data_IF_300328238397
#
_entry.id   IF_300328238397
#
_cell.length_a   1.000
_cell.length_b   1.000
_cell.length_c   1.000
_cell.angle_alpha   90.00
_cell.angle_beta   90.00
_cell.angle_gamma   90.00
#
_symmetry.space_group_name_H-M   'P 1'
#
loop_
_entity.id
_entity.type
_entity.pdbx_description
1 polymer ?
#
# COMPACT_ATOMS: atom_id res chain seq x y z
N UNK A 1 -42.33 3.70 -15.78
CA UNK A 1 -41.38 2.93 -15.22
C UNK A 1 -40.49 2.78 -14.13
N UNK A 2 -41.33 1.64 -12.95
CA UNK A 2 -40.66 1.75 -11.58
C UNK A 2 -39.34 1.03 -11.73
N UNK A 3 -38.71 1.88 -11.37
CA UNK A 3 -37.15 1.85 -11.02
C UNK A 3 -36.65 0.47 -9.76
N UNK A 4 -36.54 -0.78 -10.78
CA UNK A 4 -36.05 -1.76 -10.05
C UNK A 4 -35.02 -1.68 -9.04
N UNK A 5 -35.06 -1.15 -7.73
CA UNK A 5 -34.05 -1.08 -6.88
C UNK A 5 -33.39 -2.29 -6.72
N UNK A 6 -32.19 -2.62 -6.90
CA UNK A 6 -31.74 -3.60 -6.62
C UNK A 6 -31.84 -4.14 -5.18
N UNK A 7 -32.03 -5.39 -4.41
CA UNK A 7 -31.60 -5.41 -2.88
C UNK A 7 -30.93 -4.70 -2.54
N UNK A 8 -31.23 -4.01 -1.39
CA UNK A 8 -30.34 -3.59 -0.43
C UNK A 8 -29.18 -4.56 -0.06
N UNK A 9 -27.67 -3.90 0.08
CA UNK A 9 -26.67 -4.97 0.56
C UNK A 9 -26.86 -5.31 1.51
N UNK A 10 -26.61 -6.47 1.87
CA UNK A 10 -25.90 -7.03 3.33
C UNK A 10 -25.22 -6.11 4.27
N UNK A 11 -25.78 -5.82 5.07
CA UNK A 11 -24.61 -4.51 6.28
C UNK A 11 -23.02 -5.40 6.11
N UNK A 12 -22.67 -6.23 5.79
CA UNK A 12 -21.31 -6.85 6.12
C UNK A 12 -20.62 -6.45 4.94
N UNK A 13 -21.74 -6.35 3.68
CA UNK A 13 -21.14 -5.82 2.63
C UNK A 13 -20.87 -4.81 2.54
N UNK A 14 -21.86 -3.88 3.11
CA UNK A 14 -21.69 -2.04 3.38
C UNK A 14 -20.49 -1.83 3.65
N UNK A 15 -20.37 -2.58 4.70
CA UNK A 15 -18.88 -2.11 5.39
C UNK A 15 -17.40 -2.47 5.18
N UNK A 16 -17.69 -3.60 4.45
CA UNK A 16 -16.28 -3.88 3.59
C UNK A 16 -16.10 -2.61 2.08
N UNK A 17 -17.51 -2.44 1.97
CA UNK A 17 -16.82 -1.35 1.10
C UNK A 17 -16.90 -0.18 1.21
N UNK A 18 -17.44 0.77 2.67
CA UNK A 18 -16.64 1.60 3.20
C UNK A 18 -15.27 1.62 3.73
N UNK A 19 -15.02 0.29 4.15
CA UNK A 19 -13.49 -0.07 4.70
C UNK A 19 -12.28 0.00 3.40
N UNK A 20 -12.88 -0.16 2.06
CA UNK A 20 -12.47 -0.61 0.92
C UNK A 20 -11.83 1.19 0.65
N UNK A 21 -13.13 1.46 0.42
CA UNK A 21 -13.33 3.27 0.12
C UNK A 21 -12.29 4.52 0.84
N UNK A 22 -12.73 4.04 2.48
CA UNK A 22 -11.32 4.52 3.33
C UNK A 22 -9.92 4.07 3.10
N UNK A 23 -9.41 3.01 2.85
CA UNK A 23 -8.15 2.40 2.39
C UNK A 23 -7.71 2.92 0.93
N UNK A 24 -8.49 2.74 0.14
CA UNK A 24 -8.05 3.54 -1.00
C UNK A 24 -7.86 5.21 -1.18
N UNK A 25 -8.84 6.05 -0.10
CA UNK A 25 -8.31 7.41 0.30
C UNK A 25 -7.29 7.39 1.22
N UNK A 26 -7.10 6.78 1.85
CA UNK A 26 -5.65 6.45 2.62
C UNK A 26 -4.45 6.53 2.33
N UNK A 27 -4.71 5.68 0.86
CA UNK A 27 -3.51 5.38 -0.32
C UNK A 27 -3.05 6.54 -0.88
N UNK A 28 -4.32 7.25 -1.36
CA UNK A 28 -4.63 8.72 -2.32
C UNK A 28 -3.39 9.84 -1.02
N UNK A 29 -4.03 9.90 0.02
CA UNK A 29 -3.82 10.57 1.06
C UNK A 29 -1.82 10.70 1.27
N UNK A 30 -1.27 9.15 0.82
CA UNK A 30 0.12 9.01 1.24
C UNK A 30 0.63 9.30 -0.19
N UNK A 31 0.36 9.17 -1.12
CA UNK A 31 1.17 8.98 -2.22
C UNK A 31 1.23 10.58 -2.97
N UNK A 32 -0.17 11.40 -2.27
CA UNK A 32 -0.28 13.05 -1.96
C UNK A 32 0.86 13.53 -1.78
N UNK A 33 0.99 12.94 -0.26
CA UNK A 33 2.32 13.79 0.68
C UNK A 33 3.76 13.53 0.18
N UNK A 34 3.84 12.27 -0.31
CA UNK A 34 4.88 11.91 -1.07
C UNK A 34 5.22 12.74 -2.46
N UNK A 35 4.25 13.11 -3.27
CA UNK A 35 4.63 14.08 -4.18
C UNK A 35 4.69 15.39 -3.72
N UNK A 36 3.82 15.80 -2.88
CA UNK A 36 4.25 17.48 -2.14
C UNK A 36 5.72 17.32 -1.56
N UNK A 37 6.31 16.12 -0.59
CA UNK A 37 7.76 16.20 -0.21
C UNK A 37 8.10 15.90 -1.42
N UNK A 38 8.65 15.35 -2.81
CA UNK A 38 9.02 15.30 -4.25
C UNK A 38 9.14 16.47 -4.56
N UNK A 39 7.69 17.45 -4.92
CA UNK A 39 7.92 18.81 -5.40
C UNK A 39 8.48 19.70 -4.56
N UNK A 40 8.54 19.97 -2.87
CA UNK A 40 9.13 21.37 -2.33
C UNK A 40 10.47 20.80 -2.50
N UNK A 41 11.21 19.33 -2.31
CA UNK A 41 12.45 19.64 -2.30
C UNK A 41 13.06 19.57 -3.98
N UNK A 42 12.12 19.74 -5.24
CA UNK A 42 12.74 20.20 -6.61
C UNK A 42 12.40 21.81 -6.57
N UNK A 43 11.42 22.34 -5.72
CA UNK A 43 11.49 23.60 -5.37
C UNK A 43 12.38 24.22 -4.69
N UNK A 44 13.27 23.86 -3.07
CA UNK A 44 14.04 24.09 -2.55
C UNK A 44 15.41 23.77 -3.49
N UNK A 45 15.92 23.23 -4.64
CA UNK A 45 16.83 23.27 -5.05
C UNK A 45 17.10 24.62 -5.74
N UNK A 46 15.42 24.45 -6.56
CA UNK A 46 15.57 26.02 -7.20
C UNK A 46 16.52 27.23 -6.58
N UNK A 47 15.38 27.43 -5.40
CA UNK A 47 15.56 28.29 -4.45
C UNK A 47 16.63 28.76 -4.51
N UNK A 48 17.91 27.23 -4.13
CA UNK A 48 18.88 27.54 -3.97
C UNK A 48 19.78 27.56 -4.61
N UNK A 49 19.74 27.39 -5.97
CA UNK A 49 20.25 27.60 -7.58
C UNK A 49 19.91 29.84 -7.58
N UNK A 50 19.34 29.96 -7.21
CA UNK A 50 18.69 31.40 -7.03
C UNK A 50 19.62 32.55 -6.13
N UNK A 51 19.69 31.18 -4.78
CA UNK A 51 20.22 32.13 -3.83
C UNK A 51 21.86 32.21 -4.55
N UNK A 52 22.44 31.49 -4.41
CA UNK A 52 23.44 31.39 -5.43
C UNK A 52 23.79 32.09 -6.46
N UNK A 53 23.20 32.34 -7.06
CA UNK A 53 22.52 33.32 -8.61
C UNK A 53 23.28 34.96 -7.98
N UNK A 54 22.20 34.87 -6.65
CA UNK A 54 21.84 36.18 -6.56
C UNK A 54 23.14 36.58 -5.00
N UNK A 55 23.21 35.84 -4.42
CA UNK A 55 25.10 36.25 -3.79
C UNK A 55 26.15 36.22 -4.92
N UNK A 56 26.14 35.61 -6.00
CA UNK A 56 27.21 36.50 -6.77
C UNK A 56 26.94 37.03 -7.86
N UNK A 57 25.55 37.81 -7.89
CA UNK A 57 25.76 39.02 -8.17
C UNK A 57 26.00 40.29 -7.69
N UNK A 58 25.43 40.09 -6.05
CA UNK A 58 25.80 40.84 -5.16
C UNK A 58 27.11 41.03 -4.97
N UNK A 59 28.21 39.74 -5.24
CA UNK A 59 29.44 39.65 -4.93
C UNK A 59 30.32 40.33 -6.02
N UNK A 60 29.81 40.50 -7.40
CA UNK A 60 30.11 41.52 -7.92
C UNK A 60 29.99 43.30 -8.36
N UNK A 61 29.04 43.44 -7.63
CA UNK A 61 28.61 44.78 -7.15
C UNK A 61 29.39 45.53 -5.86
N UNK A 62 30.14 46.35 -6.36
CA UNK A 62 31.34 46.58 -5.65
C UNK A 62 32.76 46.60 -5.93
N UNK A 63 32.95 46.09 -7.29
CA UNK A 63 34.14 45.81 -8.55
C UNK A 63 34.47 47.67 -8.83
N UNK A 64 35.48 48.48 -8.08
CA UNK A 64 36.21 49.45 -8.01
C UNK A 64 35.08 50.05 -10.01
N UNK A 65 35.32 49.23 -11.14
CA UNK A 65 35.29 49.23 -12.57
C UNK A 65 34.14 50.62 -12.88
N UNK A 66 33.44 50.45 -12.16
CA UNK A 66 31.95 51.25 -12.50
C UNK A 66 32.29 53.15 -11.81
N UNK A 67 32.83 52.89 -10.99
CA UNK A 67 33.05 54.25 -10.14
C UNK A 67 34.55 54.76 -10.93
N UNK A 68 35.83 53.94 -11.74
CA UNK A 68 37.11 54.47 -12.11
C UNK A 68 36.16 54.62 -13.44
N UNK A 69 35.10 54.13 -14.40
CA UNK A 69 34.58 54.05 -15.46
C UNK A 69 33.67 55.78 -15.43
N UNK A 70 33.07 56.29 -14.39
CA UNK A 70 32.58 57.53 -13.90
C UNK A 70 33.49 58.42 -13.98
N UNK A 71 34.66 58.08 -13.16
CA UNK A 71 35.39 58.90 -12.72
C UNK A 71 36.25 59.25 -14.34
N UNK A 72 36.30 58.29 -15.25
CA UNK A 72 37.06 58.78 -16.71
C UNK A 72 36.10 59.41 -17.47
N UNK A 73 34.31 59.37 -17.54
CA UNK A 73 34.25 59.89 -17.97
C UNK A 73 33.84 61.11 -17.66
N UNK A 74 34.19 62.06 -16.54
CA UNK A 74 33.83 63.18 -16.36
C UNK A 74 32.79 63.82 -15.82
N UNK A 75 31.56 62.36 -15.99
CA UNK A 75 30.27 62.33 -15.27
C UNK A 75 30.19 61.97 -13.54
N UNK A 76 30.26 63.08 -12.42
CA UNK A 76 30.51 62.73 -10.99
C UNK A 76 28.75 62.18 -11.01
N UNK A 77 28.95 60.72 -10.48
CA UNK A 77 28.11 59.65 -9.86
C UNK A 77 28.62 60.04 -8.36
N UNK A 78 26.55 60.72 -8.53
CA UNK A 78 26.17 60.62 -6.65
C UNK A 78 26.78 59.29 -5.93
N UNK A 79 27.28 59.26 -4.63
CA UNK A 79 27.41 58.46 -4.15
C UNK A 79 26.15 56.97 -3.57
N UNK A 80 24.79 58.10 -3.96
CA UNK A 80 23.67 57.20 -3.63
C UNK A 80 23.26 56.27 -4.83
N UNK A 81 23.86 57.14 -6.01
CA UNK A 81 23.77 55.98 -7.04
C UNK A 81 24.52 54.68 -7.04
N UNK A 82 25.61 54.50 -6.53
CA UNK A 82 26.65 53.54 -6.72
C UNK A 82 26.12 52.40 -5.65
N UNK A 83 25.59 53.13 -4.22
CA UNK A 83 25.04 52.54 -3.26
C UNK A 83 23.16 51.28 -3.49
N UNK A 84 22.75 52.23 -4.95
CA UNK A 84 21.54 51.62 -5.31
C UNK A 84 21.47 50.00 -5.78
N UNK A 85 22.35 49.86 -6.74
CA UNK A 85 22.76 48.65 -6.87
C UNK A 85 22.95 47.45 -5.57
N UNK A 86 24.13 47.74 -4.91
CA UNK A 86 23.90 47.02 -3.37
C UNK A 86 23.14 47.26 -2.58
N UNK A 87 22.44 48.01 -1.94
CA UNK A 87 20.98 47.62 -1.81
C UNK A 87 19.75 46.55 -2.29
N UNK A 88 19.73 47.00 -3.95
CA UNK A 88 18.60 46.07 -4.36
C UNK A 88 19.32 44.60 -4.88
N UNK A 89 20.49 44.66 -4.35
CA UNK A 89 21.22 42.85 -4.29
C UNK A 89 21.17 42.58 -3.17
N UNK A 90 20.99 43.79 -2.32
CA UNK A 90 21.24 42.35 -0.37
C UNK A 90 19.55 41.97 -0.48
N UNK A 91 18.63 43.29 -1.33
CA UNK A 91 16.89 42.86 -1.32
C UNK A 91 16.43 41.12 -2.23
N UNK A 92 17.56 41.33 -2.93
CA UNK A 92 17.08 39.93 -4.08
C UNK A 92 18.00 38.84 -3.38
N UNK A 93 18.41 38.55 -2.55
CA UNK A 93 19.66 38.24 -1.48
C UNK A 93 18.38 37.39 -0.77
N UNK A 94 18.08 38.16 0.09
CA UNK A 94 17.12 38.13 1.67
C UNK A 94 15.86 37.66 0.80
N UNK A 95 15.46 38.21 0.10
CA UNK A 95 13.95 37.48 -0.47
C UNK A 95 14.04 35.89 -1.61
N UNK A 96 14.89 35.60 -1.79
CA UNK A 96 15.78 34.53 -2.14
C UNK A 96 16.12 33.26 -1.33
N UNK A 97 17.22 33.54 0.13
CA UNK A 97 16.98 33.13 1.30
C UNK A 97 15.19 32.80 1.99
N UNK A 98 14.47 33.84 1.78
CA UNK A 98 13.22 33.60 2.55
C UNK A 98 12.74 32.70 1.56
N UNK A 99 12.88 32.85 0.48
CA UNK A 99 12.04 31.69 -0.42
C UNK A 99 12.73 30.40 -0.04
N UNK A 100 13.64 29.82 0.03
CA UNK A 100 14.54 28.72 0.06
C UNK A 100 14.22 28.50 1.59
N UNK A 101 13.88 28.69 2.70
CA UNK A 101 13.92 28.89 3.92
C UNK A 101 12.03 28.42 3.93
N UNK A 102 11.26 29.00 3.07
CA UNK A 102 9.92 28.67 3.13
C UNK A 102 9.37 26.91 1.96
N UNK A 103 10.70 26.93 1.18
CA UNK A 103 10.58 25.45 0.50
C UNK A 103 11.39 24.55 1.26
N UNK A 104 12.11 24.42 1.86
CA UNK A 104 12.77 23.84 3.20
C UNK A 104 11.52 23.59 4.27
N UNK A 105 11.18 24.33 4.91
CA UNK A 105 10.16 24.36 5.47
C UNK A 105 8.92 23.51 5.21
N UNK A 106 8.75 23.94 3.94
CA UNK A 106 7.07 22.80 3.56
C UNK A 106 7.59 21.37 2.94
N UNK A 107 8.77 21.04 2.62
CA UNK A 107 9.43 19.88 2.40
C UNK A 107 9.72 18.92 3.97
N UNK A 108 10.08 19.50 4.71
CA UNK A 108 10.48 18.56 6.25
C UNK A 108 8.69 18.93 6.83
N UNK A 109 7.60 19.73 6.91
CA UNK A 109 6.57 19.51 7.05
C UNK A 109 5.64 18.19 6.36
N UNK A 110 6.16 18.43 4.55
CA UNK A 110 5.72 17.27 3.88
C UNK A 110 6.38 16.14 4.26
N UNK A 111 7.31 15.50 4.56
CA UNK A 111 7.83 14.59 4.82
C UNK A 111 7.90 13.83 6.56
N UNK A 112 7.32 14.87 7.11
CA UNK A 112 6.50 14.56 8.29
C UNK A 112 5.33 14.08 8.63
N UNK A 113 4.54 14.15 7.39
CA UNK A 113 3.21 13.65 7.96
C UNK A 113 3.54 11.67 6.88
N UNK A 114 4.29 11.84 6.48
CA UNK A 114 4.18 10.43 5.25
C UNK A 114 4.00 9.48 6.28
N UNK A 115 5.06 9.34 7.46
CA UNK A 115 4.79 8.39 8.57
C UNK A 115 2.97 8.05 8.84
N UNK A 116 2.86 9.24 9.57
CA UNK A 116 1.42 9.10 10.18
C UNK A 116 0.96 8.36 9.07
N UNK A 117 0.44 9.39 7.51
CA UNK A 117 -0.78 8.66 6.43
C UNK A 117 0.03 7.02 6.12
N UNK A 118 1.49 6.72 6.17
CA UNK A 118 1.63 5.23 6.07
C UNK A 118 0.95 4.17 7.33
N UNK A 119 0.86 4.88 8.66
CA UNK A 119 0.19 4.15 9.46
C UNK A 119 -1.29 4.36 9.39
N UNK A 120 -2.02 5.40 8.78
CA UNK A 120 -3.49 5.08 8.68
C UNK A 120 -4.01 3.97 7.51
N UNK A 121 -2.97 4.37 6.54
CA UNK A 121 -3.06 3.56 5.19
C UNK A 121 -2.85 1.55 5.94
N UNK A 122 -2.24 1.29 6.79
CA UNK A 122 -1.97 -0.07 7.85
C UNK A 122 -3.36 -0.24 8.31
N UNK A 123 -3.87 0.99 9.26
CA UNK A 123 -5.01 0.59 10.28
C UNK A 123 -6.37 0.70 8.77
N UNK A 124 -6.10 1.29 7.62
CA UNK A 124 -7.54 0.88 6.97
C UNK A 124 -7.49 -0.67 5.90
N UNK A 125 -5.84 -0.76 5.71
CA UNK A 125 -6.30 -1.99 4.72
C UNK A 125 -6.28 -3.54 5.77
N UNK A 126 -6.08 -3.03 7.29
CA UNK A 126 -6.40 -3.98 8.15
C UNK A 126 -7.93 -3.97 8.69
N UNK A 127 -8.88 -2.91 8.22
CA UNK A 127 -10.04 -3.15 8.43
C UNK A 127 -10.77 -3.58 7.49
N UNK A 128 -9.79 -3.30 6.14
CA UNK A 128 -10.48 -3.91 4.72
C UNK A 128 -10.66 -5.51 5.15
N UNK A 129 -9.32 -6.19 5.75
CA UNK A 129 -9.28 -7.61 6.09
C UNK A 129 -10.12 -8.32 7.02
N UNK A 130 -10.33 -7.56 8.30
CA UNK A 130 -11.58 -7.57 9.41
C UNK A 130 -12.99 -7.55 8.77
N UNK A 131 -13.45 -6.93 7.54
CA UNK A 131 -14.96 -6.38 7.21
C UNK A 131 -14.89 -7.48 6.17
N UNK A 132 -13.51 -8.10 5.24
CA UNK A 132 -13.95 -9.17 4.29
C UNK A 132 -13.99 -10.59 5.12
N UNK A 133 -13.41 -10.95 6.31
CA UNK A 133 -13.54 -12.34 6.94
C UNK A 133 -14.88 -11.91 7.78
N UNK A 134 -15.48 -11.03 7.98
CA UNK A 134 -16.90 -11.13 8.32
C UNK A 134 -17.99 -11.53 7.47
N UNK A 135 -17.97 -11.26 5.83
CA UNK A 135 -18.57 -11.22 4.98
C UNK A 135 -18.28 -12.65 4.47
N UNK A 136 -16.96 -13.22 4.64
CA UNK A 136 -17.24 -14.68 4.40
C UNK A 136 -17.50 -15.53 5.67
N UNK A 137 -17.31 -15.18 7.23
CA UNK A 137 -17.69 -15.89 8.15
C UNK A 137 -19.29 -15.91 7.80
N UNK A 138 -20.85 -14.81 7.13
CA UNK A 138 -21.40 -14.39 7.22
C UNK A 138 -22.16 -15.44 6.17
N UNK A 139 -21.11 -15.55 4.39
CA UNK A 139 -21.53 -16.37 3.47
C UNK A 139 -21.46 -17.63 3.75
N UNK A 140 -20.61 -18.52 4.54
CA UNK A 140 -20.30 -19.45 4.91
C UNK A 140 -21.12 -20.52 6.16
N UNK A 141 -21.85 -21.83 6.09
CA UNK A 141 -22.25 -22.02 7.28
C UNK A 141 -21.25 -22.85 7.62
N UNK A 142 -20.63 -22.31 8.12
CA UNK A 142 -19.15 -22.95 9.21
C UNK A 142 -19.35 -24.43 9.94
N UNK A 143 -20.65 -24.41 10.63
CA UNK A 143 -21.34 -25.35 11.45
C UNK A 143 -21.35 -26.63 9.65
N UNK A 144 -22.20 -26.17 9.20
CA UNK A 144 -22.30 -27.37 8.05
C UNK A 144 -21.10 -27.97 7.63
N UNK A 145 -20.01 -26.59 7.20
CA UNK A 145 -18.82 -27.85 6.61
C UNK A 145 -17.84 -28.49 7.35
N UNK A 146 -17.76 -27.91 8.78
CA UNK A 146 -17.26 -28.67 9.93
C UNK A 146 -18.00 -30.21 10.20
N UNK A 147 -19.54 -30.22 9.92
CA UNK A 147 -19.94 -31.36 10.55
C UNK A 147 -19.65 -32.46 8.59
N UNK A 148 -19.80 -31.77 7.61
CA UNK A 148 -19.42 -32.66 6.83
C UNK A 148 -17.81 -33.05 6.37
N UNK A 149 -17.21 -32.19 6.94
CA UNK A 149 -15.68 -32.61 7.03
C UNK A 149 -15.85 -33.90 8.58
N UNK A 150 -16.29 -33.81 9.19
CA UNK A 150 -16.39 -34.97 10.23
C UNK A 150 -16.85 -36.54 9.87
N UNK A 151 -18.26 -36.40 9.37
CA UNK A 151 -18.82 -37.09 8.55
C UNK A 151 -17.71 -37.59 6.92
N UNK A 152 -17.09 -36.97 6.63
CA UNK A 152 -16.23 -37.37 5.66
C UNK A 152 -15.60 -38.29 6.39
N UNK A 153 -14.79 -37.53 7.48
CA UNK A 153 -13.35 -38.41 8.10
C UNK A 153 -14.21 -39.73 8.92
N UNK A 154 -15.45 -39.71 9.22
CA UNK A 154 -15.84 -41.18 9.79
C UNK A 154 -15.84 -42.13 8.41
N UNK A 155 -16.44 -41.67 7.47
CA UNK A 155 -16.49 -42.13 6.29
C UNK A 155 -15.25 -42.98 5.96
N UNK A 156 -14.04 -42.71 5.85
CA UNK A 156 -12.84 -42.64 5.29
C UNK A 156 -12.21 -43.88 6.75
N UNK A 157 -12.22 -43.54 8.13
CA UNK A 157 -12.34 -44.24 8.86
C UNK A 157 -12.78 -45.57 8.54
N UNK A 158 -14.32 -45.59 8.27
CA UNK A 158 -15.08 -46.97 7.98
C UNK A 158 -14.69 -48.00 6.84
N UNK A 159 -13.80 -46.87 5.73
CA UNK A 159 -13.53 -47.46 5.03
C UNK A 159 -12.40 -48.21 4.70
N UNK A 160 -11.11 -47.67 5.74
CA UNK A 160 -10.31 -48.29 6.09
C UNK A 160 -9.69 -49.47 7.28
N UNK A 161 -11.30 -49.25 8.50
CA UNK A 161 -11.65 -50.76 8.71
C UNK A 161 -12.08 -51.93 8.01
N UNK A 162 -12.91 -51.47 7.11
CA UNK A 162 -13.02 -52.38 6.14
C UNK A 162 -11.54 -53.35 5.40
N UNK A 163 -10.96 -51.87 4.86
CA UNK A 163 -9.89 -52.69 4.16
C UNK A 163 -8.98 -53.37 4.85
N UNK A 164 -8.12 -52.81 6.22
CA UNK A 164 -7.97 -53.70 6.90
C UNK A 164 -8.55 -55.00 7.50
N UNK A 165 -9.65 -55.47 7.63
CA UNK A 165 -10.67 -56.63 7.55
C UNK A 165 -9.90 -57.50 5.83
N UNK A 166 -10.19 -56.96 5.18
CA UNK A 166 -10.30 -57.52 3.98
C UNK A 166 -8.55 -57.66 3.65
N UNK A 167 -7.57 -56.95 3.83
CA UNK A 167 -6.43 -57.33 4.13
C UNK A 167 -6.28 -58.70 4.80
N UNK A 168 -6.32 -59.02 5.97
CA UNK A 168 -6.51 -60.12 7.25
C UNK A 168 -7.06 -60.86 6.38
N UNK A 169 -8.17 -61.47 6.06
CA UNK A 169 -8.83 -62.64 5.14
C UNK A 169 -8.68 -62.79 3.65
N UNK A 170 -7.61 -61.91 2.73
CA UNK A 170 -7.19 -62.07 1.99
C UNK A 170 -5.92 -63.00 1.39
N UNK A 171 -6.14 -64.18 0.44
CA UNK A 171 -4.88 -64.41 0.20
C UNK A 171 -4.07 -63.68 -0.22
N UNK A 172 -2.40 -64.31 -0.31
CA UNK A 172 -1.38 -63.11 -0.82
C UNK A 172 -1.57 -62.78 -2.31
N UNK A 173 -1.29 -62.09 -2.44
CA UNK A 173 -1.79 -61.35 -4.15
C UNK A 173 -1.82 -59.79 -4.55
N UNK A 174 -1.76 -59.45 -5.53
CA UNK A 174 -1.68 -57.89 -5.71
C UNK A 174 -3.17 -57.00 -5.22
N UNK A 175 -4.31 -57.98 -4.83
CA UNK A 175 -5.30 -56.96 -4.50
C UNK A 175 -4.61 -56.78 -2.92
N UNK A 176 -4.38 -57.77 -2.16
CA UNK A 176 -3.79 -57.48 -0.58
C UNK A 176 -2.75 -56.23 -0.49
N UNK A 177 -1.58 -56.37 -1.59
CA UNK A 177 -0.53 -55.62 -1.94
C UNK A 177 -0.71 -54.34 -1.98
N UNK A 178 -2.02 -54.56 -3.08
CA UNK A 178 -2.28 -52.76 -3.09
C UNK A 178 -2.95 -52.20 -1.13
N UNK A 179 -3.58 -53.06 -1.56
CA UNK A 179 -3.98 -52.23 0.26
C UNK A 179 -2.83 -52.09 1.08
N UNK A 180 -2.00 -53.20 1.21
CA UNK A 180 -1.09 -52.63 1.85
C UNK A 180 -0.56 -51.60 1.99
N UNK A 181 0.15 -51.66 0.42
CA UNK A 181 0.67 -49.54 0.17
C UNK A 181 -0.78 -48.50 0.45
N UNK A 182 -1.84 -49.03 0.14
CA UNK A 182 -2.65 -47.89 0.60
C UNK A 182 -2.41 -47.59 2.15
N UNK A 183 -2.56 -48.66 2.80
CA UNK A 183 -2.88 -48.75 4.29
C UNK A 183 -1.06 -48.10 5.16
N UNK A 184 -0.48 -48.27 4.30
CA UNK A 184 1.04 -48.29 4.74
C UNK A 184 1.61 -46.38 4.59
N UNK A 185 0.43 -45.71 3.58
CA UNK A 185 0.31 -44.11 3.71
C UNK A 185 0.64 -43.14 4.73
N UNK A 186 1.39 -42.38 4.85
CA UNK A 186 1.05 -41.73 5.98
C UNK A 186 0.61 -40.34 5.99
N UNK A 187 -0.87 -40.37 6.41
CA UNK A 187 -1.65 -39.51 6.30
C UNK A 187 -2.43 -39.36 7.85
N UNK A 188 -2.81 -38.01 7.99
CA UNK A 188 -2.82 -37.31 8.96
C UNK A 188 -2.34 -36.62 10.39
N UNK A 189 -0.76 -36.78 10.58
CA UNK A 189 -0.06 -36.88 11.81
C UNK A 189 1.54 -36.12 11.59
N UNK A 190 1.23 -35.25 10.29
CA UNK A 190 2.68 -34.49 10.12
C UNK A 190 2.23 -32.93 10.12
N UNK A 191 2.15 -32.35 11.03
CA UNK A 191 2.09 -31.12 10.75
C UNK A 191 2.20 -29.74 9.85
N UNK A 192 0.92 -29.53 9.03
CA UNK A 192 0.73 -28.40 8.15
C UNK A 192 1.23 -28.27 6.87
N UNK A 193 2.04 -29.69 6.17
CA UNK A 193 2.68 -29.49 5.08
C UNK A 193 2.03 -30.05 3.94
N UNK A 194 0.90 -31.11 4.08
CA UNK A 194 0.14 -31.46 2.69
C UNK A 194 0.14 -30.58 1.80
N UNK A 195 0.36 -31.14 0.63
CA UNK A 195 0.06 -30.20 -0.45
C UNK A 195 -1.46 -29.47 -0.85
N UNK A 196 -2.47 -29.69 0.39
CA UNK A 196 -3.43 -29.20 0.57
C UNK A 196 -3.69 -27.27 -0.20
N UNK A 197 -2.56 -26.44 0.36
CA UNK A 197 -2.23 -25.24 -0.11
C UNK A 197 -2.22 -25.17 -1.69
N UNK A 198 -1.55 -25.93 -2.13
CA UNK A 198 -1.42 -26.12 -3.82
C UNK A 198 -3.09 -27.09 -4.05
N UNK A 199 -3.67 -26.97 -3.84
CA UNK A 199 -4.83 -27.46 -3.95
C UNK A 199 -5.79 -26.74 -4.92
N UNK A 200 -6.68 -27.45 -6.53
CA UNK A 200 -7.19 -26.15 -7.06
C UNK A 200 -8.15 -25.54 -6.08
N UNK A 201 -9.24 -26.29 -5.32
CA UNK A 201 -10.16 -25.82 -4.56
C UNK A 201 -9.74 -24.82 -3.51
N UNK A 202 -8.54 -24.75 -2.94
CA UNK A 202 -7.67 -23.78 -1.72
C UNK A 202 -7.32 -22.19 -2.46
N UNK A 203 -6.78 -22.75 -3.61
CA UNK A 203 -6.33 -21.60 -4.78
C UNK A 203 -7.78 -21.15 -5.67
N UNK A 204 -9.07 -21.14 -5.69
CA UNK A 204 -10.15 -20.94 -6.15
C UNK A 204 -10.80 -19.87 -5.18
N UNK A 205 -11.29 -20.44 -3.98
CA UNK A 205 -11.29 -19.87 -2.39
C UNK A 205 -10.15 -18.19 -2.22
N UNK A 206 -9.33 -18.69 -2.22
CA UNK A 206 -7.87 -17.41 -1.79
C UNK A 206 -8.26 -16.39 -3.35
N UNK A 207 -8.29 -16.62 -4.25
CA UNK A 207 -8.93 -15.44 -5.71
C UNK A 207 -9.84 -15.23 -4.96
N UNK A 208 -10.66 -16.10 -5.13
CA UNK A 208 -12.62 -15.27 -4.13
C UNK A 208 -12.43 -14.27 -3.55
N UNK A 209 -11.48 -14.37 -2.63
CA UNK A 209 -11.19 -13.51 -1.06
C UNK A 209 -10.29 -12.68 -1.85
N UNK A 210 -9.28 -12.62 -2.38
CA UNK A 210 -8.51 -11.90 -2.56
C UNK A 210 -9.42 -10.63 -3.83
N UNK A 211 -10.36 -11.38 -4.49
CA UNK A 211 -11.45 -10.12 -5.63
C UNK A 211 -12.34 -9.61 -4.01
N UNK A 212 -12.66 -10.34 -3.30
CA UNK A 212 -13.32 -9.45 -2.59
C UNK A 212 -12.58 -8.48 -1.26
N UNK A 213 -11.24 -8.21 -0.92
CA UNK A 213 -10.47 -7.58 -0.70
C UNK A 213 -10.61 -5.94 -1.48
N UNK A 214 -10.81 -6.59 -2.74
CA UNK A 214 -10.91 -5.13 -3.48
C UNK A 214 -12.48 -5.08 -4.13
N UNK A 215 -13.40 -5.48 -3.89
CA UNK A 215 -14.67 -5.36 -4.58
C UNK A 215 -15.79 -6.21 -3.40
N UNK A 216 -16.20 -5.64 -2.71
CA UNK A 216 -16.87 -5.60 -2.06
C UNK A 216 -18.51 -6.81 -2.65
N UNK A 217 -18.87 -6.25 -3.82
CA UNK A 217 -19.89 -7.50 -4.14
C UNK A 217 -19.08 -8.62 -5.22
N UNK A 218 -17.64 -8.80 -4.91
CA UNK A 218 -16.96 -10.17 -5.26
C UNK A 218 -18.48 -11.40 -4.76
N UNK A 219 -18.35 -12.01 -6.08
CA UNK A 219 -19.13 -13.41 -5.54
C UNK A 219 -17.87 -14.43 -4.58
N UNK A 220 -18.05 -14.99 -3.55
CA UNK A 220 -17.68 -16.20 -2.75
C UNK A 220 -18.32 -17.38 -3.51
N UNK A 221 -17.21 -17.92 -4.77
CA UNK A 221 -18.03 -19.30 -5.03
C UNK A 221 -17.18 -20.19 -4.66
N UNK A 222 -17.77 -20.95 -3.41
CA UNK A 222 -17.37 -22.29 -2.73
C UNK A 222 -17.47 -23.65 -3.41
N UNK A 223 -16.88 -23.66 -4.38
CA UNK A 223 -17.24 -25.05 -5.13
C UNK A 223 -17.17 -26.13 -4.21
#
# INVERSE_FOLDING_TARGET
MAKVLAPPRDPARVALAEAIQDAVTARQNLDDARAAATTAERHSWRASERLDAARAEAGNLGRPEAFIASLASGAAINVLELDRPAADARAKVETAEAELDAWRKARDTAKGLIPDRARTVEYAERRVTAAAAEVVRQSIDVDALLREAEDAQAAVVGKRAALIQLRNILPDGAEREAIQAFLALPWLAHEGNGRWKDHASVQSLSDAIQTLLRDADAELRIS
#
